data_IF_610128163047
#
_entry.id   IF_610128163047
#
_cell.length_a   1.000
_cell.length_b   1.000
_cell.length_c   1.000
_cell.angle_alpha   90.00
_cell.angle_beta   90.00
_cell.angle_gamma   90.00
#
_symmetry.space_group_name_H-M   'P 1'
#
loop_
_entity.id
_entity.type
_entity.pdbx_description
1 polymer ?
#
# COMPACT_ATOMS: atom_id res chain seq x y z
N UNK A 1 -9.74 -11.31 14.46
CA UNK A 1 -9.29 -9.63 13.77
C UNK A 1 -10.04 -9.59 12.45
N UNK A 2 -10.85 -8.40 12.71
CA UNK A 2 -11.18 -7.87 11.32
C UNK A 2 -10.46 -7.81 10.38
N UNK A 3 -10.24 -7.98 9.12
CA UNK A 3 -9.70 -8.38 7.89
C UNK A 3 -9.86 -7.12 7.24
N UNK A 4 -8.65 -5.70 6.35
CA UNK A 4 -9.85 -4.69 5.79
C UNK A 4 -8.77 -5.60 4.29
N UNK A 5 -8.72 -4.65 3.32
CA UNK A 5 -8.24 -4.43 2.04
C UNK A 5 -8.57 -2.95 1.84
N UNK A 6 -6.96 -2.31 1.43
CA UNK A 6 -6.97 -0.80 1.44
C UNK A 6 -6.12 -0.98 -0.38
N UNK A 7 -7.56 -0.05 -1.32
CA UNK A 7 -7.46 -0.44 -2.63
C UNK A 7 -7.05 1.44 -3.21
N UNK A 8 -5.67 2.04 -3.67
CA UNK A 8 -5.31 2.95 -4.17
C UNK A 8 -5.16 3.20 -5.53
N UNK A 9 -5.86 4.05 -6.67
CA UNK A 9 -5.63 4.17 -7.25
C UNK A 9 -4.94 5.65 -7.52
N UNK A 10 -3.54 5.44 -8.26
CA UNK A 10 -3.20 6.68 -8.34
C UNK A 10 -2.56 6.99 -10.39
N UNK A 11 -2.64 7.85 -10.81
CA UNK A 11 -2.19 8.40 -11.57
C UNK A 11 -1.60 8.08 -12.80
N UNK A 12 -1.95 7.78 -13.93
CA UNK A 12 -1.49 7.02 -15.09
C UNK A 12 0.05 7.06 -15.18
N UNK A 13 0.53 8.53 -15.02
CA UNK A 13 2.19 9.14 -15.06
C UNK A 13 2.85 8.69 -13.80
N UNK A 14 2.23 7.79 -13.01
CA UNK A 14 3.32 6.96 -12.01
C UNK A 14 3.91 6.49 -12.67
N UNK A 15 5.28 6.33 -12.00
CA UNK A 15 6.15 5.44 -12.15
C UNK A 15 6.16 4.22 -11.24
N UNK A 16 6.71 3.05 -11.96
CA UNK A 16 6.71 1.93 -11.11
C UNK A 16 7.51 1.80 -9.02
N UNK A 17 8.36 3.05 -9.75
CA UNK A 17 9.55 3.29 -8.40
C UNK A 17 8.67 4.05 -7.56
N UNK A 18 7.64 4.81 -7.74
CA UNK A 18 6.63 5.78 -7.11
C UNK A 18 5.55 4.79 -6.52
N UNK A 19 4.96 4.09 -7.43
CA UNK A 19 3.78 3.09 -6.68
C UNK A 19 4.64 2.35 -5.45
N UNK A 20 5.87 1.89 -5.51
CA UNK A 20 6.45 0.90 -4.72
C UNK A 20 6.47 1.83 -3.48
N UNK A 21 6.94 2.99 -3.63
CA UNK A 21 7.34 3.61 -2.28
C UNK A 21 6.19 4.39 -1.97
N UNK A 22 4.64 4.32 -2.97
CA UNK A 22 3.38 4.56 -2.03
C UNK A 22 3.20 3.33 -1.27
N UNK A 23 3.53 2.28 -1.62
CA UNK A 23 3.41 1.25 -1.05
C UNK A 23 4.08 0.68 0.61
N UNK A 24 5.27 1.23 0.13
CA UNK A 24 6.23 1.01 1.42
C UNK A 24 5.72 1.96 2.71
N UNK A 25 5.54 3.13 2.25
CA UNK A 25 5.05 4.44 2.77
C UNK A 25 3.42 3.73 3.75
N UNK A 26 2.84 3.63 2.98
CA UNK A 26 0.94 3.49 3.06
C UNK A 26 1.53 2.24 4.78
N UNK A 27 2.54 1.14 4.29
CA UNK A 27 2.76 -0.08 5.20
C UNK A 27 3.14 0.20 6.49
N UNK A 28 4.19 1.61 6.18
CA UNK A 28 4.96 1.71 7.44
C UNK A 28 3.64 2.67 8.33
N UNK A 29 2.82 3.19 7.71
CA UNK A 29 1.95 4.07 8.61
C UNK A 29 0.94 2.91 9.18
N UNK A 30 0.42 1.76 8.53
CA UNK A 30 -0.46 0.76 8.83
C UNK A 30 0.48 0.47 10.25
N UNK A 31 1.55 -0.12 10.06
CA UNK A 31 2.51 -1.02 11.14
C UNK A 31 2.59 -0.19 12.41
N UNK A 32 3.01 1.22 12.03
CA UNK A 32 3.19 2.38 13.19
C UNK A 32 1.98 2.37 13.97
N UNK A 33 0.88 2.08 13.26
CA UNK A 33 -0.55 2.32 13.88
C UNK A 33 -1.38 1.20 14.82
N UNK A 34 -0.28 -0.18 14.97
CA UNK A 34 -0.67 -1.26 15.56
C UNK A 34 -1.42 -2.14 14.60
N UNK A 35 -1.53 -1.78 13.21
CA UNK A 35 -1.78 -2.89 12.13
C UNK A 35 -1.02 -3.50 11.49
N UNK A 36 -1.12 -4.78 10.74
CA UNK A 36 -0.80 -5.61 9.91
C UNK A 36 -0.94 -6.03 9.18
N UNK A 37 0.44 -5.80 7.82
CA UNK A 37 -0.02 -6.43 6.53
C UNK A 37 -0.35 -8.03 6.12
N UNK A 38 -1.01 -7.91 5.41
CA UNK A 38 -1.05 -9.66 5.42
C UNK A 38 -0.43 -9.78 3.97
N UNK A 39 -0.66 -9.14 3.58
CA UNK A 39 -0.13 -9.05 1.51
C UNK A 39 -0.22 -7.85 1.04
N UNK A 40 0.44 -7.82 -0.44
CA UNK A 40 0.25 -6.01 -1.40
C UNK A 40 0.30 -6.96 -2.63
N UNK A 41 -0.74 -6.47 -3.33
CA UNK A 41 -0.27 -6.44 -4.68
C UNK A 41 -0.62 -5.59 -5.82
N UNK A 42 0.06 -5.72 -7.05
CA UNK A 42 0.72 -4.05 -7.83
C UNK A 42 0.35 -4.98 -9.09
N UNK A 43 -1.31 -4.24 -9.71
CA UNK A 43 -2.39 -4.61 -10.81
C UNK A 43 -1.29 -3.76 -12.09
N UNK A 44 -0.01 -2.79 -11.98
CA UNK A 44 0.85 -2.12 -12.97
C UNK A 44 0.43 -0.94 -13.15
#
# INVERSE_FOLDING_TARGET
MPLYEHVMIARQDLSNAQAEGLIEHFSTVISDNGGSIVGTEYWG
#
